data_IF_767281922980
#
_entry.id   IF_767281922980
#
_cell.length_a   1.000
_cell.length_b   1.000
_cell.length_c   1.000
_cell.angle_alpha   90.00
_cell.angle_beta   90.00
_cell.angle_gamma   90.00
#
_symmetry.space_group_name_H-M   'P 1'
#
loop_
_entity.id
_entity.type
_entity.pdbx_description
1 polymer ?
#
# COMPACT_ATOMS: atom_id res chain seq x y z
N UNK A 1 -6.52 -17.45 9.66
CA UNK A 1 -5.24 -15.93 9.23
C UNK A 1 -4.07 -16.04 8.10
N UNK A 2 -4.65 -17.53 7.41
CA UNK A 2 -3.73 -17.36 5.83
C UNK A 2 -4.27 -16.10 4.80
N UNK A 3 -5.51 -15.83 4.72
CA UNK A 3 -5.95 -15.05 3.71
C UNK A 3 -5.96 -13.75 4.01
N UNK A 4 -5.30 -13.18 4.94
CA UNK A 4 -5.01 -11.12 5.12
C UNK A 4 -3.89 -11.05 4.12
N UNK A 5 -3.95 -9.95 3.59
CA UNK A 5 -3.23 -8.88 3.18
C UNK A 5 -1.71 -9.28 3.78
N UNK A 6 -0.43 -9.20 3.25
CA UNK A 6 0.61 -9.37 4.33
C UNK A 6 1.20 -8.15 5.26
N UNK A 7 -0.02 -7.02 4.80
CA UNK A 7 0.40 -5.56 6.03
C UNK A 7 -0.60 -5.64 7.33
N UNK A 8 -1.83 -6.81 6.71
CA UNK A 8 -2.38 -7.04 8.27
C UNK A 8 -1.84 -7.99 9.46
N UNK A 9 -0.77 -8.83 8.64
CA UNK A 9 0.21 -9.41 9.50
C UNK A 9 1.17 -8.61 10.49
N UNK A 10 1.22 -7.36 10.27
CA UNK A 10 1.91 -6.15 11.29
C UNK A 10 1.22 -6.10 12.24
N UNK A 11 0.15 -5.82 12.25
CA UNK A 11 -0.62 -5.74 13.43
C UNK A 11 -0.96 -6.62 14.31
N UNK A 12 -0.63 -7.96 13.71
CA UNK A 12 -1.30 -9.41 14.78
C UNK A 12 0.34 -9.97 15.03
N UNK A 13 0.99 -9.90 14.60
CA UNK A 13 2.68 -10.55 14.76
C UNK A 13 3.46 -10.19 16.13
N UNK A 14 2.78 -8.29 16.60
CA UNK A 14 3.36 -7.83 17.66
C UNK A 14 2.75 -6.68 17.78
N UNK A 15 2.13 -6.07 16.65
CA UNK A 15 1.90 -5.09 16.19
C UNK A 15 2.97 -3.98 16.31
N UNK A 16 2.53 -3.31 15.07
CA UNK A 16 3.75 -1.68 15.03
C UNK A 16 3.24 -0.99 16.43
N UNK A 17 4.17 -1.69 17.43
CA UNK A 17 4.18 -1.20 18.47
C UNK A 17 4.58 0.32 18.99
N UNK A 18 4.20 1.35 17.89
CA UNK A 18 4.83 2.56 18.11
C UNK A 18 3.85 3.24 19.62
N UNK A 19 3.10 2.79 20.10
CA UNK A 19 2.28 3.05 21.27
C UNK A 19 3.04 3.55 22.72
N UNK A 20 4.75 3.04 22.55
CA UNK A 20 5.26 3.52 23.18
C UNK A 20 6.18 4.89 23.22
N UNK A 21 6.74 5.20 21.95
CA UNK A 21 7.72 5.83 21.03
C UNK A 21 7.22 6.58 20.05
N UNK A 22 5.81 6.85 19.80
CA UNK A 22 5.58 7.64 19.04
C UNK A 22 3.92 8.29 19.51
N UNK A 23 4.33 9.67 19.83
CA UNK A 23 2.99 10.72 20.18
C UNK A 23 2.57 10.52 18.89
N UNK A 24 0.93 10.30 19.32
CA UNK A 24 -0.40 10.34 18.52
C UNK A 24 -0.58 11.44 17.32
N UNK A 25 0.26 12.54 17.72
CA UNK A 25 0.90 13.37 16.94
C UNK A 25 1.80 13.74 16.21
N UNK A 26 2.58 12.70 16.13
CA UNK A 26 3.65 12.25 15.58
C UNK A 26 3.08 11.54 14.29
N UNK A 27 2.05 10.77 14.14
CA UNK A 27 1.49 10.26 13.59
C UNK A 27 0.62 11.19 12.29
N UNK A 28 0.37 12.13 12.46
CA UNK A 28 0.04 12.99 11.24
C UNK A 28 1.15 14.14 10.63
N UNK A 29 2.21 13.88 11.51
CA UNK A 29 3.72 14.38 10.90
C UNK A 29 4.38 13.57 9.82
N UNK A 30 4.31 12.29 10.27
CA UNK A 30 4.50 11.02 9.17
C UNK A 30 3.47 10.83 7.84
N UNK A 31 2.86 11.18 8.12
CA UNK A 31 1.12 11.13 6.92
C UNK A 31 1.33 11.96 6.32
N UNK A 32 1.65 13.22 6.86
CA UNK A 32 1.74 14.45 5.52
C UNK A 32 3.71 14.40 4.94
N UNK A 33 4.38 13.74 5.76
CA UNK A 33 5.65 13.78 5.14
C UNK A 33 5.38 12.74 3.92
N UNK A 34 4.50 11.50 4.27
CA UNK A 34 4.25 10.70 3.10
C UNK A 34 3.40 11.27 1.99
N UNK A 35 2.57 11.57 2.60
CA UNK A 35 1.76 12.41 1.34
C UNK A 35 2.34 13.17 0.35
N UNK A 36 3.51 14.09 0.99
CA UNK A 36 3.89 15.01 0.22
C UNK A 36 5.14 14.38 -0.61
N UNK A 37 5.16 12.97 -0.45
CA UNK A 37 6.52 11.71 -1.32
C UNK A 37 6.29 12.60 -2.72
N UNK A 38 7.44 12.94 -3.89
CA UNK A 38 7.30 12.67 -4.46
C UNK A 38 7.52 11.29 -5.20
N UNK A 39 7.44 10.67 -6.43
CA UNK A 39 8.13 9.41 -7.23
C UNK A 39 9.34 9.58 -7.02
N UNK A 40 10.31 10.35 -6.97
CA UNK A 40 11.61 11.00 -7.61
C UNK A 40 12.13 10.37 -6.16
N UNK A 41 11.51 10.28 -4.59
CA UNK A 41 11.82 10.12 -3.31
C UNK A 41 11.34 8.48 -3.41
N UNK A 42 11.13 7.91 -3.73
CA UNK A 42 10.55 6.46 -3.55
C UNK A 42 11.12 5.38 -4.28
N UNK A 43 12.06 4.73 -3.99
CA UNK A 43 12.60 3.62 -5.10
C UNK A 43 11.74 2.10 -4.89
N UNK A 44 11.13 2.28 -5.74
CA UNK A 44 10.19 1.37 -6.09
C UNK A 44 10.48 -0.39 -6.39
N UNK A 45 10.26 -1.61 -5.62
CA UNK A 45 11.26 -2.61 -5.36
C UNK A 45 10.52 -3.45 -6.05
N UNK A 46 10.69 -4.31 -7.23
CA UNK A 46 9.47 -5.50 -7.78
C UNK A 46 9.53 -6.44 -6.30
N UNK A 47 8.14 -6.93 -6.21
CA UNK A 47 8.44 -8.20 -5.38
C UNK A 47 9.05 -9.59 -6.05
N UNK A 48 9.24 -9.78 -5.41
CA UNK A 48 10.04 -11.57 -5.65
C UNK A 48 8.98 -12.41 -5.48
N UNK A 49 9.63 -13.58 -6.82
CA UNK A 49 8.70 -14.43 -6.44
C UNK A 49 8.06 -15.33 -5.38
N UNK A 50 8.79 -15.29 -4.13
CA UNK A 50 8.51 -15.49 -2.85
C UNK A 50 7.85 -15.06 -2.20
N UNK A 51 7.74 -13.49 -2.57
CA UNK A 51 6.67 -13.14 -1.75
C UNK A 51 5.08 -13.36 -2.45
N UNK A 52 5.44 -13.33 -3.72
CA UNK A 52 4.53 -13.04 -4.73
C UNK A 52 3.30 -14.61 -4.42
N UNK A 53 4.44 -15.69 -4.35
CA UNK A 53 3.75 -17.12 -3.73
C UNK A 53 2.79 -17.32 -2.65
N UNK A 54 3.69 -16.39 -1.93
CA UNK A 54 2.74 -16.59 -0.40
C UNK A 54 1.86 -15.44 -0.17
N UNK A 55 1.27 -14.47 -1.49
CA UNK A 55 0.13 -13.57 -1.47
C UNK A 55 -1.12 -14.16 -1.21
N UNK A 56 -2.13 -14.00 -1.03
CA UNK A 56 -3.63 -14.92 -0.76
C UNK A 56 -3.55 -14.28 -2.66
N UNK A 57 -4.57 -14.96 -2.90
CA UNK A 57 -4.96 -15.29 -4.39
C UNK A 57 -5.35 -13.88 -4.55
N UNK A 58 -6.48 -13.23 -4.00
CA UNK A 58 -7.24 -11.67 -4.47
C UNK A 58 -6.22 -10.67 -4.68
N UNK A 59 -5.26 -10.73 -3.94
CA UNK A 59 -3.81 -9.71 -4.37
C UNK A 59 -3.73 -9.40 -5.87
N UNK A 60 -3.94 -10.81 -6.74
CA UNK A 60 -3.75 -10.29 -8.12
C UNK A 60 -4.91 -10.85 -9.13
N UNK A 61 -5.95 -10.89 -8.20
CA UNK A 61 -7.28 -11.06 -8.78
C UNK A 61 -7.23 -9.53 -9.32
N UNK A 62 -7.86 -9.48 -10.67
CA UNK A 62 -8.21 -7.90 -11.29
C UNK A 62 -6.93 -6.83 -11.82
N UNK A 63 -5.68 -8.22 -12.05
CA UNK A 63 -4.92 -7.77 -12.80
C UNK A 63 -4.67 -6.63 -13.89
N UNK A 64 -6.32 -7.12 -14.86
CA UNK A 64 -6.33 -6.60 -15.89
C UNK A 64 -6.72 -4.92 -15.62
N UNK A 65 -7.15 -4.54 -14.67
CA UNK A 65 -7.93 -3.18 -14.74
C UNK A 65 -7.38 -2.60 -13.33
N UNK A 66 -5.81 -3.27 -13.33
CA UNK A 66 -4.56 -2.28 -12.30
C UNK A 66 -4.57 -1.14 -12.69
N UNK A 67 -4.56 -0.69 -13.79
CA UNK A 67 -3.97 0.32 -14.21
C UNK A 67 -5.06 1.73 -14.85
N UNK A 68 -6.34 0.94 -14.54
CA UNK A 68 -7.58 1.99 -14.41
C UNK A 68 -7.45 3.08 -13.91
N UNK A 69 -7.51 4.13 -14.26
CA UNK A 69 -6.94 6.07 -13.40
C UNK A 69 -8.83 6.52 -13.28
N UNK A 70 -9.35 6.06 -12.03
CA UNK A 70 -11.01 6.11 -12.01
C UNK A 70 -10.99 6.85 -10.66
N UNK A 71 -12.03 7.71 -11.11
CA UNK A 71 -12.70 8.56 -9.40
C UNK A 71 -13.40 7.40 -8.40
N UNK A 72 -12.87 7.82 -7.40
CA UNK A 72 -13.45 6.74 -6.18
C UNK A 72 -14.33 8.10 -4.90
N UNK A 73 -15.21 7.61 -5.39
CA UNK A 73 -15.76 8.11 -4.38
C UNK A 73 -16.87 7.75 -3.17
N UNK A 74 -16.30 8.37 -1.93
CA UNK A 74 -17.11 7.66 -0.64
C UNK A 74 -17.46 8.88 0.18
N UNK A 75 -18.85 9.32 -0.30
CA UNK A 75 -19.98 10.42 -0.25
C UNK A 75 -19.33 12.05 -0.17
N UNK A 76 -18.48 11.99 1.41
CA UNK A 76 -18.06 13.12 1.22
C UNK A 76 -16.19 13.27 0.45
N UNK A 77 -15.86 12.48 0.46
CA UNK A 77 -14.18 12.28 -0.26
C UNK A 77 -14.53 12.04 -1.84
N UNK A 78 -13.86 12.50 -2.42
CA UNK A 78 -13.67 11.80 -4.09
C UNK A 78 -11.90 12.51 -4.25
N UNK A 79 -11.57 11.03 -4.83
CA UNK A 79 -10.41 10.70 -4.97
C UNK A 79 -10.24 10.09 -5.85
N UNK A 80 -9.03 10.75 -6.74
CA UNK A 80 -8.67 10.21 -7.70
C UNK A 80 -7.91 9.17 -7.61
N UNK A 81 -7.77 7.45 -7.98
CA UNK A 81 -7.09 6.46 -7.78
C UNK A 81 -5.99 6.46 -8.84
N UNK A 82 -4.44 6.80 -8.28
CA UNK A 82 -3.52 7.10 -9.25
C UNK A 82 -2.60 5.53 -8.86
N UNK A 83 -3.31 4.04 -9.42
CA UNK A 83 -2.22 2.87 -9.33
C UNK A 83 -1.06 3.07 -9.43
N UNK A 84 -0.24 3.95 -10.44
CA UNK A 84 0.91 3.79 -11.19
C UNK A 84 2.16 3.57 -10.06
N UNK A 85 1.43 3.99 -8.72
CA UNK A 85 3.22 4.01 -7.56
C UNK A 85 3.23 2.02 -7.42
N UNK A 86 1.74 1.45 -7.17
CA UNK A 86 2.00 0.33 -6.07
C UNK A 86 2.00 -0.49 -7.61
N UNK A 87 1.78 -0.55 -8.83
CA UNK A 87 1.87 -1.46 -9.81
C UNK A 87 3.60 -1.68 -10.36
N UNK A 88 4.30 -0.84 -9.24
CA UNK A 88 5.72 -1.00 -9.78
C UNK A 88 6.18 -2.00 -8.58
N UNK A 89 5.94 -2.56 -7.65
CA UNK A 89 5.75 -3.71 -7.21
C UNK A 89 5.71 -4.86 -7.72
N UNK A 90 4.31 -4.93 -8.46
CA UNK A 90 3.93 -6.26 -9.08
C UNK A 90 4.92 -6.46 -10.64
N UNK A 91 5.77 -5.15 -11.00
CA UNK A 91 5.99 -5.59 -11.83
C UNK A 91 5.70 -4.79 -13.03
N UNK A 92 4.72 -4.19 -12.89
CA UNK A 92 3.36 -3.57 -14.14
C UNK A 92 3.76 -2.54 -14.37
N UNK A 93 4.40 -1.84 -14.41
CA UNK A 93 4.60 0.08 -14.43
C UNK A 93 5.50 -0.06 -15.85
N UNK A 94 4.42 0.74 -16.58
CA UNK A 94 5.56 0.82 -18.06
C UNK A 94 6.26 2.39 -17.95
#
# INVERSE_FOLDING_TARGET
MADCPLGCRWTNAGGLRFGANVRTTDIEFYRDELDQQRETHITWRPYTDAVLEVLPAFCVQGSEVWRSRTTLICFHIVELHVPDRVLRQFGAAR
#
